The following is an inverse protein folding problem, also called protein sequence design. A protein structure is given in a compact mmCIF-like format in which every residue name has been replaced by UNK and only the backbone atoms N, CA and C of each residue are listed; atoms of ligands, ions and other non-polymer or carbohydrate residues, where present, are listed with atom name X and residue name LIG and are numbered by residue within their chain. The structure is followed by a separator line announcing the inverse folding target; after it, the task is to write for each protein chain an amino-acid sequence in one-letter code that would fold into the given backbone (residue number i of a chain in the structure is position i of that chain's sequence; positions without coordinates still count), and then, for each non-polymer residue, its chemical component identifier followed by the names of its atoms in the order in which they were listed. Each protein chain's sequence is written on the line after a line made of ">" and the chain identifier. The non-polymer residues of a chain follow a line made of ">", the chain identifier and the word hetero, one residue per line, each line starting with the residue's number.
data_IF_011595749753
#
_entry.id   IF_011595749753
#
_cell.length_a   1.000
_cell.length_b   1.000
_cell.length_c   1.000
_cell.angle_alpha   90.00
_cell.angle_beta   90.00
_cell.angle_gamma   90.00
#
_symmetry.space_group_name_H-M   'P 1'
#
loop_
_entity.id
_entity.type
_entity.pdbx_description
1 polymer ?
#
# COMPACT_ATOMS: atom_id res chain seq x y z
N UNK A 1 -16.69 -5.37 -17.90
CA UNK A 1 -15.83 -6.50 -17.38
C UNK A 1 -15.01 -6.03 -15.83
N UNK A 2 -15.13 -6.55 -14.94
CA UNK A 2 -15.13 -6.70 -13.65
C UNK A 2 -13.38 -6.56 -13.34
N UNK A 3 -12.88 -6.46 -12.38
CA UNK A 3 -11.25 -7.04 -11.72
C UNK A 3 -11.27 -8.20 -12.34
N UNK A 4 -12.28 -9.41 -11.23
CA UNK A 4 -11.79 -10.83 -11.53
C UNK A 4 -11.88 -10.99 -12.36
N UNK A 5 -12.72 -10.71 -13.60
CA UNK A 5 -12.56 -11.59 -14.89
C UNK A 5 -11.57 -11.46 -15.79
N UNK A 6 -11.15 -9.99 -15.45
CA UNK A 6 -10.20 -9.28 -16.32
C UNK A 6 -8.36 -10.50 -16.16
N UNK A 7 -8.56 -10.11 -14.50
CA UNK A 7 -7.53 -11.32 -14.28
C UNK A 7 -7.72 -12.70 -14.44
N UNK A 8 -8.59 -13.32 -14.52
CA UNK A 8 -8.66 -14.46 -14.66
C UNK A 8 -8.11 -14.93 -16.26
N UNK A 9 -8.94 -13.81 -17.51
CA UNK A 9 -8.40 -13.85 -18.53
C UNK A 9 -7.20 -13.69 -18.67
N UNK A 10 -6.89 -12.57 -17.95
CA UNK A 10 -5.26 -12.34 -18.09
C UNK A 10 -4.31 -13.61 -17.60
N UNK A 11 -4.57 -14.69 -16.35
CA UNK A 11 -4.13 -15.84 -15.77
C UNK A 11 -4.15 -17.34 -17.39
N UNK A 12 -5.24 -17.03 -17.81
CA UNK A 12 -5.59 -17.96 -18.98
C UNK A 12 -4.59 -18.03 -20.19
N UNK A 13 -4.55 -16.48 -20.56
CA UNK A 13 -3.74 -16.66 -21.60
C UNK A 13 -2.05 -16.86 -21.26
N UNK A 14 -1.74 -16.00 -19.89
CA UNK A 14 -0.33 -17.06 -19.63
C UNK A 14 -0.28 -18.24 -19.31
N UNK A 15 -1.16 -19.07 -19.00
CA UNK A 15 -1.21 -20.37 -18.64
C UNK A 15 -0.57 -20.54 -16.81
N UNK A 16 -0.93 -19.50 -16.13
CA UNK A 16 -0.56 -19.57 -14.76
C UNK A 16 -2.06 -20.29 -14.37
N UNK A 17 -1.41 -20.98 -13.07
CA UNK A 17 -2.69 -21.84 -12.41
C UNK A 17 -2.81 -20.85 -11.26
N UNK A 18 -4.40 -21.09 -11.21
CA UNK A 18 -4.81 -20.30 -10.09
C UNK A 18 -5.39 -21.10 -9.06
N UNK A 19 -5.29 -20.84 -7.40
CA UNK A 19 -6.01 -21.58 -6.37
C UNK A 19 -6.51 -20.52 -6.12
N UNK A 20 -7.40 -21.09 -4.93
CA UNK A 20 -8.55 -20.27 -4.50
C UNK A 20 -8.12 -19.60 -3.17
N UNK A 21 -7.26 -19.69 -2.76
CA UNK A 21 -6.41 -18.26 -2.04
C UNK A 21 -6.15 -17.28 -2.85
N UNK A 22 -6.02 -17.23 -3.65
CA UNK A 22 -5.57 -16.05 -4.67
C UNK A 22 -6.90 -15.43 -5.14
N UNK A 23 -7.58 -16.09 -5.39
CA UNK A 23 -9.07 -16.14 -6.23
C UNK A 23 -9.95 -15.01 -4.79
N UNK A 24 -9.36 -15.58 -3.71
CA UNK A 24 -10.05 -14.19 -2.34
C UNK A 24 -9.38 -13.50 -2.47
N UNK A 25 -7.81 -12.87 -2.66
CA UNK A 25 -6.94 -12.14 -2.74
C UNK A 25 -7.81 -11.16 -4.03
N UNK A 26 -8.30 -11.54 -4.91
CA UNK A 26 -8.52 -10.76 -6.31
C UNK A 26 -10.08 -10.25 -5.87
N UNK A 27 -10.61 -10.94 -5.00
CA UNK A 27 -12.05 -10.35 -4.60
C UNK A 27 -12.09 -9.19 -3.63
N UNK A 28 -10.68 -9.20 -2.97
CA UNK A 28 -10.63 -8.16 -1.56
C UNK A 28 -10.27 -6.90 -2.65
N UNK A 29 -8.93 -7.92 -3.68
CA UNK A 29 -8.57 -5.95 -4.29
C UNK A 29 -9.99 -5.84 -5.06
N UNK A 30 -10.63 -6.48 -5.67
CA UNK A 30 -11.62 -5.46 -6.25
C UNK A 30 -12.35 -4.74 -5.05
N UNK A 31 -13.23 -5.25 -4.04
CA UNK A 31 -13.48 -4.32 -3.17
C UNK A 31 -12.88 -3.45 -2.56
N UNK A 32 -11.80 -3.58 -2.60
CA UNK A 32 -10.96 -2.66 -2.29
C UNK A 32 -10.49 -1.20 -3.17
N UNK A 33 -10.50 -1.36 -4.35
CA UNK A 33 -10.79 -0.59 -6.17
C UNK A 33 -11.73 -0.10 -5.35
N UNK A 34 -12.94 -0.96 -5.84
CA UNK A 34 -14.25 -0.11 -5.93
C UNK A 34 -14.27 0.77 -4.55
N UNK A 35 -13.84 0.64 -3.54
CA UNK A 35 -13.79 2.00 -2.44
C UNK A 35 -13.07 2.86 -2.54
N UNK A 36 -11.88 2.49 -2.93
CA UNK A 36 -10.77 3.65 -3.27
C UNK A 36 -11.04 4.13 -4.60
N UNK A 37 -10.80 3.99 -5.75
CA UNK A 37 -10.82 4.38 -6.85
C UNK A 37 -11.66 4.72 -7.55
N UNK A 38 -13.19 3.66 -7.35
CA UNK A 38 -14.75 4.41 -8.18
C UNK A 38 -14.97 5.49 -7.86
N UNK A 39 -15.07 6.53 -9.06
CA UNK A 39 -15.58 7.66 -8.90
C UNK A 39 -17.55 7.64 -8.66
N UNK A 40 -17.86 7.38 -7.72
CA UNK A 40 -18.97 7.45 -7.35
C UNK A 40 -19.13 8.71 -6.77
N UNK A 41 -20.18 9.77 -7.89
CA UNK A 41 -20.66 10.88 -7.54
C UNK A 41 -21.37 11.23 -6.33
N UNK A 42 -22.12 10.03 -5.60
CA UNK A 42 -22.72 9.66 -4.24
C UNK A 42 -22.15 9.92 -3.17
N UNK A 43 -20.59 9.44 -3.40
CA UNK A 43 -19.76 9.15 -2.33
C UNK A 43 -19.25 10.21 -1.92
N UNK A 44 -19.49 11.62 -2.32
CA UNK A 44 -19.44 12.75 -2.25
C UNK A 44 -20.54 13.22 -0.86
N UNK A 45 -21.96 12.68 -1.08
CA UNK A 45 -22.44 13.23 0.10
C UNK A 45 -22.53 12.01 1.56
N UNK A 46 -21.80 10.89 0.96
CA UNK A 46 -21.78 9.72 2.24
C UNK A 46 -20.74 9.90 3.20
N UNK A 47 -19.84 11.23 3.45
CA UNK A 47 -18.73 10.83 3.93
C UNK A 47 -18.71 10.44 5.17
N UNK A 48 -18.43 8.19 4.93
CA UNK A 48 -18.16 7.51 6.33
C UNK A 48 -16.97 7.56 6.70
N UNK A 49 -15.97 7.64 7.65
CA UNK A 49 -15.28 7.22 7.70
C UNK A 49 -14.55 6.40 8.15
N UNK A 50 -14.61 5.38 7.12
CA UNK A 50 -13.21 4.29 6.95
C UNK A 50 -12.80 4.33 5.57
N UNK A 51 -11.89 4.95 5.02
CA UNK A 51 -11.49 5.05 4.02
C UNK A 51 -10.05 3.92 4.35
N UNK A 52 -10.46 2.51 4.22
CA UNK A 52 -9.37 1.61 3.58
C UNK A 52 -8.26 1.82 3.12
N UNK A 53 -7.54 2.45 3.48
CA UNK A 53 -6.47 3.66 2.56
C UNK A 53 -5.08 2.47 2.29
N UNK A 54 -5.37 1.54 3.36
CA UNK A 54 -3.74 0.66 3.45
C UNK A 54 -4.59 -0.94 2.47
N UNK A 55 -3.72 -1.46 1.95
CA UNK A 55 -4.07 -3.07 1.97
C UNK A 55 -2.53 -3.96 1.53
N UNK A 56 -2.48 -4.82 2.56
CA UNK A 56 -1.18 -5.52 3.00
C UNK A 56 -1.91 -7.22 2.72
N UNK A 57 -0.83 -7.66 1.63
CA UNK A 57 -0.58 -8.68 1.09
C UNK A 57 0.44 -9.68 1.88
N UNK A 58 0.16 -10.59 3.00
CA UNK A 58 1.22 -11.37 3.38
C UNK A 58 1.28 -12.99 2.79
N UNK A 59 2.56 -13.46 2.83
CA UNK A 59 2.36 -15.26 2.27
C UNK A 59 3.76 -15.48 2.14
N UNK A 60 4.29 -16.71 1.93
CA UNK A 60 5.32 -17.42 1.40
C UNK A 60 5.78 -16.88 0.49
N UNK A 61 7.05 -17.08 0.26
CA UNK A 61 7.43 -16.95 -0.93
C UNK A 61 7.48 -17.87 -2.14
N UNK A 62 6.60 -17.64 -3.17
CA UNK A 62 6.70 -18.27 -4.36
C UNK A 62 4.67 -17.99 -4.98
N UNK A 63 3.71 -17.85 -3.11
CA UNK A 63 2.54 -18.03 -3.82
C UNK A 63 2.13 -17.32 -4.61
N UNK A 64 2.76 -16.08 -5.37
CA UNK A 64 2.20 -15.55 -6.27
C UNK A 64 1.68 -14.05 -5.94
N UNK A 65 2.41 -13.53 -4.64
CA UNK A 65 1.82 -12.02 -4.31
C UNK A 65 1.65 -10.89 -5.19
N UNK A 66 3.45 -11.04 -5.51
CA UNK A 66 3.85 -10.14 -6.61
C UNK A 66 3.15 -10.05 -7.90
N UNK A 67 2.92 -11.04 -8.45
CA UNK A 67 1.77 -11.11 -9.88
C UNK A 67 0.67 -10.73 -9.55
N UNK A 68 -0.17 -10.87 -8.64
CA UNK A 68 -1.20 -10.61 -8.21
C UNK A 68 -1.38 -9.13 -7.63
N UNK A 69 -0.61 -8.02 -6.91
CA UNK A 69 -0.10 -6.82 -6.56
C UNK A 69 0.23 -6.14 -8.30
N UNK A 70 1.31 -6.89 -9.02
CA UNK A 70 1.33 -6.46 -10.07
C UNK A 70 0.33 -6.12 -10.89
N UNK A 71 -0.18 -7.15 -11.45
CA UNK A 71 -1.75 -7.18 -12.40
C UNK A 71 -2.71 -5.92 -11.55
N UNK A 72 -2.60 -5.98 -10.40
CA UNK A 72 -3.69 -4.95 -9.58
C UNK A 72 -3.15 -3.62 -9.75
N UNK A 73 -1.72 -3.10 -9.77
CA UNK A 73 -1.23 -1.53 -10.29
C UNK A 73 -1.19 -1.70 -11.34
N UNK A 74 -1.07 -2.35 -12.39
CA UNK A 74 -1.24 -1.96 -13.90
C UNK A 74 -2.67 -1.43 -14.03
N UNK A 75 -3.57 -2.30 -13.94
CA UNK A 75 -4.94 -2.01 -13.72
C UNK A 75 -5.70 -0.75 -12.93
N UNK A 76 -5.11 -0.07 -12.32
CA UNK A 76 -5.67 0.76 -11.81
C UNK A 76 -5.01 2.26 -12.41
N UNK A 77 -6.39 2.88 -12.17
CA UNK A 77 -5.66 4.14 -13.48
C UNK A 77 -5.35 5.41 -12.49
N UNK A 78 -4.21 6.04 -12.04
CA UNK A 78 -4.13 6.34 -11.02
C UNK A 78 -2.48 7.11 -11.13
N UNK A 79 -2.43 8.64 -10.53
CA UNK A 79 -0.58 8.62 -10.48
C UNK A 79 -0.04 7.64 -9.30
N UNK A 80 0.79 6.93 -9.72
CA UNK A 80 0.82 5.84 -8.95
C UNK A 80 2.57 5.61 -8.89
N UNK A 81 3.06 4.98 -8.02
CA UNK A 81 4.44 4.36 -7.76
C UNK A 81 5.04 3.43 -7.18
N UNK A 82 5.59 2.18 -7.77
CA UNK A 82 5.74 1.12 -7.09
C UNK A 82 7.76 1.74 -6.89
N UNK A 83 8.11 1.28 -5.39
CA UNK A 83 9.18 1.40 -4.51
C UNK A 83 9.32 0.02 -3.66
N UNK A 84 10.92 -0.48 -3.97
CA UNK A 84 11.16 -1.31 -2.90
C UNK A 84 11.41 -0.28 -1.44
N UNK A 85 10.68 -0.74 -0.23
CA UNK A 85 10.85 -0.30 1.29
C UNK A 85 12.25 0.48 1.50
N UNK A 86 13.13 -0.60 1.45
CA UNK A 86 14.45 -0.04 1.44
C UNK A 86 14.96 1.27 0.68
N UNK A 87 14.52 1.34 -0.28
CA UNK A 87 14.62 2.56 -0.84
C UNK A 87 13.84 3.39 -0.95
N UNK A 88 12.95 3.59 -0.44
CA UNK A 88 11.20 4.66 0.59
C UNK A 88 12.38 4.82 1.36
N UNK A 89 12.52 3.81 2.15
CA UNK A 89 13.27 5.09 3.58
C UNK A 89 14.94 5.36 3.47
N UNK A 90 15.67 5.14 2.28
CA UNK A 90 16.55 5.56 2.03
C UNK A 90 16.19 6.89 1.78
N UNK A 91 15.16 7.16 0.53
CA UNK A 91 14.76 8.65 0.25
C UNK A 91 14.33 9.43 1.53
N UNK A 92 13.37 9.00 2.34
CA UNK A 92 13.02 9.69 3.73
C UNK A 92 14.15 10.43 4.25
N UNK A 93 15.14 9.16 4.94
CA UNK A 93 16.48 9.53 5.66
C UNK A 93 17.41 10.60 4.60
N UNK A 94 17.52 10.68 3.36
CA UNK A 94 18.62 11.84 2.14
C UNK A 94 17.49 13.26 2.61
N UNK A 95 15.97 12.81 2.52
CA UNK A 95 15.18 14.05 2.89
C UNK A 95 15.31 15.32 3.87
N UNK A 96 15.52 14.08 5.10
CA UNK A 96 15.75 14.63 6.52
C UNK A 96 16.99 15.25 6.45
N UNK A 97 18.35 14.60 6.03
CA UNK A 97 19.55 15.23 6.17
C UNK A 97 19.64 16.49 5.09
N UNK A 98 18.66 16.66 4.29
CA UNK A 98 18.61 17.64 3.25
C UNK A 98 18.23 19.09 4.12
N UNK A 99 17.08 18.84 5.05
CA UNK A 99 16.34 19.57 5.78
C UNK A 99 16.65 19.99 7.21
N UNK A 100 17.70 19.33 7.73
CA UNK A 100 18.55 19.66 9.06
C UNK A 100 18.13 20.97 9.64
N UNK A 101 17.02 21.10 10.65
CA UNK A 101 17.02 22.24 11.51
C UNK A 101 15.45 22.49 11.58
N UNK A 102 14.30 21.37 10.65
CA UNK A 102 13.58 21.44 10.89
C UNK A 102 13.05 20.41 12.38
N UNK A 103 11.64 20.66 13.03
CA UNK A 103 11.44 19.36 13.77
C UNK A 103 10.70 18.49 13.20
N UNK A 104 10.69 17.00 13.59
CA UNK A 104 10.53 16.14 12.93
C UNK A 104 9.54 16.27 12.05
N UNK A 105 8.39 16.14 13.05
CA UNK A 105 7.15 16.82 12.70
C UNK A 105 6.61 17.37 11.33
N UNK A 106 7.51 18.49 11.40
CA UNK A 106 7.58 19.25 10.15
C UNK A 106 8.16 18.98 8.83
N UNK A 107 9.70 18.08 9.02
CA UNK A 107 10.21 17.08 7.95
C UNK A 107 9.31 16.48 7.20
N UNK A 108 8.29 15.51 8.16
CA UNK A 108 7.46 14.55 7.68
C UNK A 108 6.40 14.64 7.11
N UNK A 109 5.87 16.32 7.43
CA UNK A 109 4.89 16.75 6.32
C UNK A 109 5.32 17.29 5.76
N UNK A 110 6.75 17.75 5.16
CA UNK A 110 7.35 18.44 4.17
C UNK A 110 7.50 17.07 2.78
N UNK A 111 7.71 16.10 3.61
CA UNK A 111 8.01 15.19 2.60
C UNK A 111 6.77 14.07 2.37
N UNK A 112 5.46 13.96 3.32
CA UNK A 112 4.20 13.47 2.32
C UNK A 112 3.83 14.80 1.25
N UNK A 113 4.30 15.95 1.61
CA UNK A 113 3.42 17.20 1.17
C UNK A 113 4.08 16.51 -0.80
N UNK A 114 5.22 17.06 -0.49
CA UNK A 114 6.14 16.35 -1.76
C UNK A 114 5.25 14.93 -2.42
N UNK A 115 5.59 14.23 -1.81
CA UNK A 115 4.67 12.72 -2.07
C UNK A 115 3.15 13.38 -2.46
N UNK A 116 2.46 13.91 -2.15
CA UNK A 116 1.20 13.99 -2.58
C UNK A 116 0.92 14.87 -4.07
N UNK A 117 1.93 15.63 -4.14
CA UNK A 117 1.90 16.09 -5.16
C UNK A 117 2.33 15.74 -6.51
N UNK A 118 2.24 14.25 -6.22
CA UNK A 118 3.35 13.66 -7.51
C UNK A 118 2.55 12.18 -7.66
N UNK A 119 2.15 11.47 -6.40
CA UNK A 119 1.38 10.19 -6.50
C UNK A 119 0.10 10.12 -5.52
N UNK A 120 -0.54 9.47 -5.77
CA UNK A 120 -1.78 8.72 -4.75
C UNK A 120 -1.83 7.88 -4.57
N UNK A 121 -1.03 6.76 -5.06
CA UNK A 121 -1.15 5.45 -4.66
C UNK A 121 0.63 5.07 -4.70
N UNK A 122 0.96 4.36 -3.42
CA UNK A 122 2.09 4.06 -3.41
C UNK A 122 2.28 2.01 -3.72
N UNK A 123 2.82 1.77 -4.53
CA UNK A 123 2.85 -0.09 -3.91
C UNK A 123 4.32 -0.21 -3.33
N UNK A 124 4.67 -0.72 -2.20
CA UNK A 124 5.61 -1.38 -1.68
C UNK A 124 5.97 -2.72 -1.65
N UNK A 125 6.92 -3.23 -2.16
CA UNK A 125 7.03 -4.40 -2.68
C UNK A 125 8.42 -4.61 -1.93
N UNK A 126 8.04 -6.34 -0.94
CA UNK A 126 8.72 -7.07 -0.45
C UNK A 126 9.20 -6.06 0.77
N UNK A 127 7.89 -5.23 1.72
CA UNK A 127 7.78 -4.87 2.96
C UNK A 127 8.58 -5.59 3.69
N UNK A 128 9.93 -5.09 4.22
CA UNK A 128 10.17 -6.11 5.52
C UNK A 128 10.64 -4.71 6.50
N UNK A 129 10.80 -4.26 7.87
CA UNK A 129 11.32 -3.72 8.50
C UNK A 129 12.48 -4.27 9.62
N UNK A 130 13.48 -4.19 9.22
CA UNK A 130 14.68 -4.38 10.13
C UNK A 130 15.18 -3.98 11.11
N UNK A 131 15.13 -2.16 11.03
CA UNK A 131 15.92 -1.12 11.76
C UNK A 131 14.52 -1.20 12.94
N UNK A 132 14.85 -0.82 14.01
CA UNK A 132 13.89 -0.47 15.12
C UNK A 132 13.41 1.09 14.78
N UNK A 133 14.84 2.25 14.43
CA UNK A 133 14.18 3.40 14.61
C UNK A 133 13.55 3.49 13.70
N UNK A 134 13.47 2.66 12.12
CA UNK A 134 12.70 2.89 11.33
C UNK A 134 11.42 2.35 11.51
N UNK A 135 11.05 1.57 12.33
CA UNK A 135 9.76 1.22 12.99
C UNK A 135 8.89 2.31 13.57
N UNK A 136 9.71 3.32 14.26
CA UNK A 136 9.21 4.31 15.14
C UNK A 136 8.67 5.27 14.46
N UNK A 137 9.42 5.52 13.22
CA UNK A 137 9.09 6.57 11.81
C UNK A 137 7.94 6.17 11.24
N UNK A 138 8.17 4.68 10.96
CA UNK A 138 6.80 4.87 10.18
C UNK A 138 5.66 4.38 10.71
N UNK A 139 5.07 4.50 12.23
CA UNK A 139 4.06 4.75 12.21
C UNK A 139 3.42 6.37 11.82
N UNK A 140 4.54 7.21 12.41
CA UNK A 140 3.94 8.78 12.09
C UNK A 140 4.20 9.18 10.45
N UNK A 141 4.67 8.36 9.87
CA UNK A 141 4.87 8.77 8.21
C UNK A 141 3.48 8.33 7.74
N UNK A 142 3.65 7.11 7.74
CA UNK A 142 2.30 6.28 7.15
C UNK A 142 1.03 7.02 7.73
N UNK A 143 0.60 7.11 9.22
CA UNK A 143 -0.42 8.20 9.26
C UNK A 143 -0.66 9.47 8.80
N UNK A 144 0.69 10.21 8.39
CA UNK A 144 0.52 11.31 7.16
C UNK A 144 0.24 11.20 5.73
N UNK A 145 0.88 10.12 5.27
CA UNK A 145 0.29 9.84 3.99
C UNK A 145 -1.01 9.35 4.43
N UNK A 146 -1.47 8.73 5.53
CA UNK A 146 -3.11 8.81 5.44
C UNK A 146 -3.74 9.76 5.46
N UNK A 147 -3.49 10.84 6.04
CA UNK A 147 -4.20 11.80 6.32
C UNK A 147 -4.07 12.77 5.18
N UNK A 148 -2.99 12.37 4.35
CA UNK A 148 -2.91 13.10 3.25
C UNK A 148 -3.77 12.40 1.61
N UNK A 149 -4.54 10.98 2.03
CA UNK A 149 -5.04 10.12 1.40
C UNK A 149 -4.45 9.92 0.36
N UNK A 150 -3.22 9.55 0.30
CA UNK A 150 -2.51 8.45 -0.16
C UNK A 150 -2.67 7.19 -0.15
N UNK A 151 -2.98 6.27 -0.72
CA UNK A 151 -3.32 4.63 -0.50
C UNK A 151 -1.72 3.95 -0.46
N UNK A 152 -2.21 3.25 0.38
CA UNK A 152 -0.71 1.89 0.15
C UNK A 152 -1.06 0.71 -0.02
N UNK A 153 -0.42 -0.23 -0.89
CA UNK A 153 -0.17 -1.69 -1.47
C UNK A 153 0.88 -1.74 -1.08
N UNK A 154 0.86 -3.52 0.13
CA UNK A 154 1.95 -3.58 0.26
C UNK A 154 2.16 -5.10 0.26
N UNK A 155 3.22 -5.77 -0.67
CA UNK A 155 3.50 -7.51 -0.43
C UNK A 155 4.57 -7.19 0.70
N UNK A 156 4.34 -8.50 1.57
CA UNK A 156 5.53 -9.01 2.62
C UNK A 156 5.62 -10.40 2.78
N UNK A 157 6.74 -11.14 2.84
CA UNK A 157 6.89 -12.45 3.55
C UNK A 157 6.24 -12.66 5.28
N UNK A 158 6.43 -11.53 6.02
CA UNK A 158 5.88 -10.98 7.25
C UNK A 158 4.55 -10.78 7.72
N UNK A 159 3.71 -11.49 8.55
CA UNK A 159 2.48 -11.03 9.09
C UNK A 159 2.37 -9.88 9.72
N UNK A 160 1.31 -9.04 9.67
CA UNK A 160 1.75 -7.58 10.44
C UNK A 160 1.76 -7.47 12.18
N UNK A 161 1.36 -8.76 12.34
CA UNK A 161 1.38 -8.95 13.95
C UNK A 161 2.77 -9.34 14.39
N UNK A 162 3.64 -9.60 12.94
CA UNK A 162 5.23 -9.78 13.30
C UNK A 162 5.49 -8.58 13.69
N UNK A 163 5.58 -7.65 12.34
CA UNK A 163 6.16 -6.04 12.49
C UNK A 163 5.91 -5.78 13.71
N UNK A 164 6.54 -5.04 14.00
CA UNK A 164 7.46 -4.40 15.34
C UNK A 164 5.87 -4.13 15.78
N UNK A 165 5.71 -4.35 17.53
CA UNK A 165 4.36 -4.82 18.16
C UNK A 165 4.31 -2.62 18.12
N UNK A 166 4.84 -1.95 18.79
CA UNK A 166 4.73 -0.76 18.94
C UNK A 166 4.14 0.33 18.23
N UNK A 167 3.87 0.40 16.81
CA UNK A 167 3.91 1.33 16.30
C UNK A 167 2.76 1.27 14.91
N UNK A 168 3.38 0.35 14.17
CA UNK A 168 2.70 -0.25 13.07
C UNK A 168 1.24 -1.09 12.95
N UNK A 169 1.24 -1.12 13.80
CA UNK A 169 -0.39 -2.11 13.82
C UNK A 169 -1.45 -0.96 14.10
N UNK A 170 -1.70 0.41 14.64
CA UNK A 170 -2.69 0.85 14.57
C UNK A 170 -2.93 1.12 13.53
N UNK A 171 -1.74 1.62 12.60
CA UNK A 171 -1.98 2.31 11.30
C UNK A 171 -2.77 1.87 9.98
N UNK A 172 -2.19 0.29 9.88
CA UNK A 172 -2.18 -0.78 8.97
C UNK A 172 -3.72 -2.02 9.21
N UNK A 173 -4.54 -1.40 9.19
CA UNK A 173 -6.06 -1.97 9.45
C UNK A 173 -6.31 -3.62 8.30
N UNK A 174 -5.81 -3.54 7.69
CA UNK A 174 -6.58 -4.33 6.84
C UNK A 174 -5.50 -5.59 6.39
N UNK A 175 -5.67 -6.97 6.91
CA UNK A 175 -4.98 -8.42 6.59
C UNK A 175 -6.13 -9.20 5.69
N UNK A 176 -6.00 -9.42 5.09
CA UNK A 176 -6.23 -11.27 4.60
C UNK A 176 -5.50 -11.87 5.30
N UNK A 177 -6.22 -12.44 5.84
CA UNK A 177 -5.91 -14.49 6.89
C UNK A 177 -5.93 -14.96 5.44
#
# INVERSE_FOLDING_TARGET
>A
MNFKDLFLEHCKKNKFNINQNQIKVIEQLESYHNKNFKNSLLKKFFKKNSDELGFYLFGGVGVGKTMILDFFFDFIDTKKQRLHFNEFMINFHDFIHENKGSSDENIINLFVNDLKSKISLIYFDEFQVTNIVDAMILGKLFEQIFKQNIKIIITSNTKISDLYKDGLQSCLLYTSD
#
